data_IF_804702650276
#
_entry.id   IF_804702650276
#
_cell.length_a   1.000
_cell.length_b   1.000
_cell.length_c   1.000
_cell.angle_alpha   90.00
_cell.angle_beta   90.00
_cell.angle_gamma   90.00
#
_symmetry.space_group_name_H-M   'P 1'
#
loop_
_entity.id
_entity.type
_entity.pdbx_description
1 polymer ?
#
# COMPACT_ATOMS: atom_id res chain seq x y z
N UNK A 1 -8.23 -6.66 -0.66
CA UNK A 1 -8.90 -5.79 -1.78
C UNK A 1 -10.56 -6.70 -0.76
N UNK A 2 -10.61 -7.92 -1.31
CA UNK A 2 -11.83 -8.72 -1.04
C UNK A 2 -12.60 -7.66 0.51
N UNK A 3 -11.82 -7.57 1.58
CA UNK A 3 -11.79 -7.09 3.04
C UNK A 3 -12.68 -5.86 3.02
N UNK A 4 -12.28 -5.17 1.57
CA UNK A 4 -12.42 -3.47 1.93
C UNK A 4 -13.72 -3.03 0.85
N UNK A 5 -13.89 -4.29 0.19
CA UNK A 5 -15.22 -4.50 -0.66
C UNK A 5 -16.03 -4.66 -0.32
N UNK A 6 -16.05 -5.82 1.21
CA UNK A 6 -17.19 -6.50 1.87
C UNK A 6 -17.83 -5.10 2.98
N UNK A 7 -16.74 -4.40 3.53
CA UNK A 7 -16.69 -3.24 4.49
C UNK A 7 -17.43 -2.35 3.74
N UNK A 8 -16.86 -1.54 2.03
CA UNK A 8 -17.98 -1.13 1.60
C UNK A 8 -19.17 -1.26 1.14
N UNK A 9 -19.70 -2.63 0.88
CA UNK A 9 -20.93 -3.05 0.71
C UNK A 9 -21.78 -3.09 2.06
N UNK A 10 -21.43 -3.15 3.27
CA UNK A 10 -22.03 -3.22 4.04
C UNK A 10 -22.54 -1.27 4.82
N UNK A 11 -21.41 -0.75 4.12
CA UNK A 11 -21.55 0.61 5.12
C UNK A 11 -22.11 1.98 4.54
N UNK A 12 -22.32 1.66 2.72
CA UNK A 12 -22.14 2.52 1.93
C UNK A 12 -23.32 2.07 0.92
N UNK A 13 -24.58 1.33 1.71
CA UNK A 13 -25.84 1.69 0.94
C UNK A 13 -25.88 1.43 -0.41
N UNK A 14 -25.63 0.12 -1.02
CA UNK A 14 -25.53 -0.71 -2.58
C UNK A 14 -25.26 0.38 -3.74
N UNK A 15 -24.37 1.68 -3.26
CA UNK A 15 -23.59 2.27 -4.10
C UNK A 15 -22.35 1.50 -4.75
N UNK A 16 -22.29 1.77 -6.52
CA UNK A 16 -21.43 0.71 -6.99
C UNK A 16 -20.17 1.30 -6.78
N UNK A 17 -19.43 0.31 -6.89
CA UNK A 17 -18.03 0.32 -6.64
C UNK A 17 -17.41 1.31 -7.02
N UNK A 18 -17.10 1.63 -8.29
CA UNK A 18 -16.06 2.47 -8.92
C UNK A 18 -17.04 3.55 -8.81
N UNK A 19 -18.08 4.17 -7.98
CA UNK A 19 -18.18 5.60 -7.96
C UNK A 19 -18.58 6.39 -6.45
N UNK A 20 -18.45 5.38 -5.56
CA UNK A 20 -18.56 5.39 -4.47
C UNK A 20 -17.92 6.24 -3.80
N UNK A 21 -18.88 7.69 -3.65
CA UNK A 21 -18.15 8.75 -2.79
C UNK A 21 -18.92 9.52 -1.60
N UNK A 22 -19.28 8.34 -0.95
CA UNK A 22 -19.87 8.14 0.39
C UNK A 22 -19.10 8.93 1.86
N UNK A 23 -19.47 10.05 2.38
CA UNK A 23 -18.04 10.11 3.67
C UNK A 23 -18.06 9.47 4.95
N UNK A 24 -18.83 8.43 4.89
CA UNK A 24 -19.06 7.35 5.67
C UNK A 24 -18.00 5.87 5.21
N UNK A 25 -17.89 5.82 4.08
CA UNK A 25 -17.23 5.09 3.59
C UNK A 25 -15.96 4.48 3.75
N UNK A 26 -14.85 4.07 4.70
CA UNK A 26 -13.81 4.00 5.25
C UNK A 26 -13.25 3.40 4.13
N UNK A 27 -13.25 2.21 3.21
CA UNK A 27 -12.46 1.60 2.05
C UNK A 27 -12.55 3.08 1.08
N UNK A 28 -13.45 3.68 0.58
CA UNK A 28 -13.43 4.84 -0.30
C UNK A 28 -12.79 6.25 0.08
N UNK A 29 -12.83 6.54 1.37
CA UNK A 29 -12.34 8.17 2.23
C UNK A 29 -11.09 7.07 2.41
N UNK A 30 -10.31 6.18 2.76
CA UNK A 30 -8.94 6.39 2.94
C UNK A 30 -8.15 5.24 2.82
N UNK A 31 -8.79 4.93 1.42
CA UNK A 31 -7.71 3.44 1.05
C UNK A 31 -7.81 3.82 -0.61
N UNK A 32 -9.22 3.87 -1.00
CA UNK A 32 -9.41 4.05 -2.95
C UNK A 32 -7.66 4.95 -3.07
N UNK A 33 -7.22 4.48 -4.23
CA UNK A 33 -6.47 5.61 -5.08
C UNK A 33 -7.24 5.54 -6.30
N UNK A 34 -8.20 6.86 -6.47
CA UNK A 34 -8.42 7.21 -7.64
C UNK A 34 -7.65 7.81 -8.57
N UNK A 35 -6.95 6.98 -9.78
CA UNK A 35 -6.45 6.98 -10.69
C UNK A 35 -7.00 7.10 -12.45
N UNK A 36 -5.76 7.79 -13.17
CA UNK A 36 -6.36 7.48 -14.60
C UNK A 36 -4.81 7.16 -15.20
N UNK A 37 -4.89 5.94 -16.23
CA UNK A 37 -3.64 5.73 -16.98
C UNK A 37 -3.64 6.61 -18.42
N UNK A 38 -2.65 7.01 -19.03
CA UNK A 38 -2.96 7.26 -20.06
C UNK A 38 -0.89 7.18 -20.95
N UNK A 39 -1.08 6.86 -22.23
CA UNK A 39 -0.04 7.19 -23.01
C UNK A 39 -0.23 8.54 -23.62
N UNK A 40 1.41 8.92 -23.20
CA UNK A 40 2.15 9.90 -24.03
C UNK A 40 3.13 9.67 -25.31
N UNK A 41 3.10 9.69 -25.97
CA UNK A 41 4.40 9.84 -27.65
C UNK A 41 5.19 10.98 -27.33
N UNK A 42 6.98 10.68 -27.06
CA UNK A 42 7.31 11.90 -26.70
C UNK A 42 7.97 11.65 -28.45
N UNK A 43 8.06 11.51 -29.23
CA UNK A 43 8.26 11.56 -30.42
C UNK A 43 7.22 12.18 -31.73
N UNK A 44 6.23 11.97 -31.43
CA UNK A 44 4.88 12.41 -32.51
C UNK A 44 3.55 13.18 -31.76
N UNK A 45 3.94 13.22 -30.36
CA UNK A 45 2.90 13.92 -29.44
C UNK A 45 1.98 12.97 -29.17
N UNK A 46 1.09 12.21 -30.00
CA UNK A 46 -0.05 11.11 -29.79
C UNK A 46 -0.15 11.05 -28.46
N UNK A 47 -1.46 10.90 -27.70
CA UNK A 47 -1.49 10.93 -26.26
C UNK A 47 -3.21 9.84 -26.53
N UNK A 48 -3.30 8.54 -25.99
CA UNK A 48 -4.15 7.78 -25.55
C UNK A 48 -5.65 8.60 -24.58
N UNK A 49 -6.76 8.25 -25.10
CA UNK A 49 -7.69 8.88 -24.48
C UNK A 49 -7.53 8.33 -22.53
N UNK A 50 -7.51 9.43 -21.90
CA UNK A 50 -7.35 8.74 -20.41
C UNK A 50 -8.52 7.58 -19.95
N UNK A 51 -7.59 6.73 -19.36
CA UNK A 51 -8.54 5.46 -18.58
C UNK A 51 -8.67 5.57 -17.04
N UNK A 52 -9.62 5.95 -16.31
CA UNK A 52 -9.88 6.33 -15.34
C UNK A 52 -10.52 5.16 -14.32
N UNK A 53 -9.86 4.70 -12.98
CA UNK A 53 -10.29 3.80 -12.25
C UNK A 53 -10.36 3.90 -10.66
N UNK A 54 -10.70 2.96 -10.00
CA UNK A 54 -10.47 2.88 -8.74
C UNK A 54 -9.44 1.97 -7.98
N UNK A 55 -8.26 2.17 -7.55
CA UNK A 55 -7.28 1.24 -7.23
C UNK A 55 -7.21 0.78 -5.61
N UNK A 56 -7.61 -0.55 -4.90
CA UNK A 56 -7.82 -0.46 -3.40
C UNK A 56 -6.53 -0.62 -3.14
N UNK A 57 -5.80 -1.83 -3.91
CA UNK A 57 -4.63 -2.38 -3.54
C UNK A 57 -3.13 -2.20 -4.25
N UNK A 58 -2.20 -1.67 -4.36
CA UNK A 58 -0.86 -1.13 -5.41
C UNK A 58 -0.24 -2.52 -5.41
N UNK A 59 -0.57 -3.10 -6.59
CA UNK A 59 0.29 -4.79 -6.45
C UNK A 59 1.25 -4.24 -7.37
N UNK A 60 2.47 -5.15 -6.91
CA UNK A 60 4.17 -5.14 -7.56
C UNK A 60 4.54 -6.87 -7.28
N UNK A 61 5.06 -6.78 -8.83
CA UNK A 61 6.06 -8.25 -8.83
C UNK A 61 7.19 -8.02 -8.16
N UNK A 62 7.36 -8.86 -6.90
CA UNK A 62 8.96 -9.14 -6.30
C UNK A 62 9.76 -8.95 -6.89
N UNK A 63 9.87 -9.91 -8.08
CA UNK A 63 10.64 -9.92 -9.58
C UNK A 63 10.99 -8.67 -9.61
N UNK A 64 10.24 -7.71 -10.25
CA UNK A 64 10.26 -6.71 -10.90
C UNK A 64 10.96 -5.58 -10.11
N UNK A 65 10.63 -5.84 -8.68
CA UNK A 65 11.02 -5.23 -7.30
C UNK A 65 12.61 -5.15 -7.13
N UNK A 66 12.85 -6.24 -7.40
CA UNK A 66 14.26 -6.59 -6.89
C UNK A 66 15.39 -6.49 -8.46
N UNK A 67 14.79 -6.36 -9.49
CA UNK A 67 15.56 -6.13 -10.45
C UNK A 67 15.68 -4.88 -10.71
N UNK A 68 14.79 -3.77 -10.57
CA UNK A 68 14.76 -2.20 -10.41
C UNK A 68 15.85 -1.99 -9.13
N UNK A 69 15.56 -2.81 -8.02
CA UNK A 69 16.49 -2.06 -6.95
C UNK A 69 18.00 -2.18 -7.49
N UNK A 70 18.17 -3.45 -7.90
CA UNK A 70 19.65 -3.82 -8.92
C UNK A 70 19.99 -2.74 -9.81
N UNK A 71 19.21 -2.38 -10.93
CA UNK A 71 19.60 -1.10 -11.49
C UNK A 71 19.07 0.28 -10.98
N UNK A 72 18.66 0.39 -9.58
CA UNK A 72 19.05 2.11 -9.32
C UNK A 72 20.30 1.68 -8.26
N UNK A 73 20.10 0.94 -7.85
CA UNK A 73 21.74 0.35 -7.14
C UNK A 73 22.83 1.16 -7.83
N UNK A 74 23.04 0.49 -9.48
CA UNK A 74 24.12 0.50 -10.36
C UNK A 74 24.13 2.06 -10.81
N UNK A 75 22.84 2.50 -10.77
CA UNK A 75 23.16 3.92 -11.20
C UNK A 75 23.28 5.11 -10.30
N UNK A 76 23.23 4.44 -8.87
CA UNK A 76 23.57 5.77 -8.17
C UNK A 76 24.16 5.42 -6.95
N UNK A 77 25.51 6.09 -6.81
CA UNK A 77 26.59 6.28 -5.40
C UNK A 77 25.63 5.86 -4.01
N UNK A 78 24.81 6.75 -3.90
CA UNK A 78 24.43 6.04 -2.90
C UNK A 78 22.53 5.71 -2.84
N UNK A 79 22.19 4.57 -2.36
CA UNK A 79 20.92 4.81 -2.21
C UNK A 79 20.34 5.07 -0.94
N UNK A 80 18.75 6.35 -0.95
CA UNK A 80 18.29 6.86 0.33
C UNK A 80 17.24 6.28 0.40
N UNK A 81 17.13 6.15 1.73
CA UNK A 81 15.41 5.60 1.95
C UNK A 81 14.18 6.06 1.72
N UNK A 82 14.49 7.65 0.68
CA UNK A 82 13.15 8.32 0.24
C UNK A 82 13.14 7.62 -1.45
N UNK A 83 13.63 6.69 -1.57
CA UNK A 83 13.62 6.35 -2.75
C UNK A 83 12.76 4.93 -2.99
N UNK A 84 12.12 4.74 -1.84
CA UNK A 84 10.85 3.75 -1.86
C UNK A 84 9.35 3.88 -2.62
N UNK A 85 9.33 4.87 -3.00
CA UNK A 85 8.18 5.26 -3.52
C UNK A 85 8.74 5.36 -5.09
N UNK A 86 10.02 5.75 -5.72
CA UNK A 86 10.39 5.78 -7.18
C UNK A 86 11.22 4.10 -7.43
N UNK A 87 11.64 3.65 -6.52
CA UNK A 87 11.75 2.11 -7.08
C UNK A 87 10.34 1.43 -7.06
N UNK A 88 9.03 1.69 -6.42
CA UNK A 88 7.21 1.14 -6.52
C UNK A 88 7.38 1.22 -8.08
N UNK A 89 7.14 2.76 -8.28
CA UNK A 89 7.19 2.89 -9.24
C UNK A 89 7.66 2.63 -10.93
N UNK A 90 9.02 2.31 -10.43
CA UNK A 90 9.93 1.84 -11.35
C UNK A 90 9.02 0.18 -12.10
N UNK A 91 9.52 -0.45 -11.01
CA UNK A 91 8.79 -1.89 -10.32
C UNK A 91 7.36 -1.94 -11.31
N UNK A 92 6.41 -1.30 -10.82
CA UNK A 92 5.07 -1.07 -11.64
C UNK A 92 4.98 -1.01 -13.22
N UNK A 93 5.45 -0.07 -13.24
CA UNK A 93 5.98 -0.39 -14.91
C UNK A 93 6.83 -1.20 -16.00
N UNK A 94 7.41 -2.04 -15.05
CA UNK A 94 8.31 -2.72 -15.58
C UNK A 94 7.94 -3.59 -16.68
N UNK A 95 7.88 -3.35 -17.59
CA UNK A 95 7.37 -4.39 -19.35
C UNK A 95 5.96 -3.92 -19.82
N UNK A 96 5.73 -2.96 -18.99
CA UNK A 96 4.35 -2.28 -19.53
C UNK A 96 4.43 -1.24 -20.25
N UNK A 97 4.74 -2.10 -21.89
CA UNK A 97 4.83 -0.97 -23.00
C UNK A 97 4.27 -1.02 -24.16
N UNK A 98 3.44 0.07 -24.45
CA UNK A 98 2.18 -0.19 -25.20
C UNK A 98 2.74 0.68 -26.74
N UNK A 99 1.71 0.32 -28.17
CA UNK A 99 2.44 1.14 -29.23
C UNK A 99 2.26 2.33 -29.00
N UNK A 100 2.82 3.54 -29.64
CA UNK A 100 1.54 4.37 -30.14
C UNK A 100 0.62 4.62 -30.34
N UNK A 101 -0.21 5.57 -29.95
CA UNK A 101 -1.57 5.46 -30.03
C UNK A 101 -1.93 5.55 -31.66
N UNK A 102 -0.74 6.36 -32.64
CA UNK A 102 -0.95 6.98 -33.67
C UNK A 102 0.39 5.90 -34.64
N UNK A 103 1.06 4.80 -34.22
CA UNK A 103 1.46 3.76 -34.68
C UNK A 103 2.65 4.25 -35.26
N UNK A 104 3.34 5.15 -34.66
CA UNK A 104 4.68 5.65 -35.47
C UNK A 104 6.05 5.18 -35.36
N UNK A 105 5.88 3.90 -34.47
CA UNK A 105 6.95 2.80 -34.54
C UNK A 105 7.78 3.03 -33.10
N UNK A 106 7.07 3.83 -32.35
CA UNK A 106 7.90 4.43 -30.86
C UNK A 106 6.99 3.25 -29.86
N UNK A 107 7.67 2.76 -28.87
CA UNK A 107 6.85 2.47 -27.35
C UNK A 107 6.84 2.32 -26.41
N UNK A 108 5.69 3.07 -25.89
CA UNK A 108 5.44 4.04 -24.50
C UNK A 108 5.53 3.77 -23.36
N UNK A 109 5.40 3.72 -22.46
CA UNK A 109 5.19 3.74 -20.97
C UNK A 109 4.13 3.98 -20.29
N UNK A 110 3.37 3.48 -20.24
CA UNK A 110 2.06 3.96 -19.87
C UNK A 110 2.23 4.89 -18.24
N UNK A 111 1.82 6.33 -18.21
CA UNK A 111 1.70 6.86 -16.91
C UNK A 111 0.47 6.96 -16.20
N UNK A 112 0.37 6.71 -15.00
CA UNK A 112 -0.07 6.64 -13.68
C UNK A 112 -0.42 7.99 -13.03
N UNK A 113 -1.59 8.67 -12.87
CA UNK A 113 -2.09 9.78 -12.50
C UNK A 113 -2.83 9.83 -10.79
N UNK A 114 -2.63 9.87 -10.14
CA UNK A 114 -3.47 10.24 -8.91
C UNK A 114 -4.06 11.16 -8.75
N UNK A 115 -5.44 11.02 -8.38
CA UNK A 115 -6.47 12.24 -8.63
C UNK A 115 -7.12 12.51 -7.35
N UNK A 116 -6.58 11.64 -6.24
CA UNK A 116 -7.28 11.97 -4.72
C UNK A 116 -5.94 11.78 -3.95
N UNK A 117 -6.42 11.97 -2.30
CA UNK A 117 -5.44 11.67 -1.67
C UNK A 117 -5.43 10.71 -0.32
N UNK A 118 -5.16 9.45 -0.97
CA UNK A 118 -5.49 8.64 0.00
C UNK A 118 -4.40 8.82 1.05
N UNK A 119 -5.57 8.55 2.56
CA UNK A 119 -4.88 8.32 4.02
C UNK A 119 -4.12 7.09 4.42
N UNK A 120 -4.35 5.86 3.77
CA UNK A 120 -3.77 4.78 3.93
C UNK A 120 -3.72 4.07 2.48
N UNK A 121 -2.15 3.39 2.21
CA UNK A 121 -1.79 2.49 0.90
C UNK A 121 -1.73 1.57 1.08
N UNK A 122 -2.50 0.71 0.61
CA UNK A 122 -1.78 -0.76 0.58
C UNK A 122 -0.83 -1.15 -0.53
N UNK A 123 -0.07 -1.84 -0.32
CA UNK A 123 1.30 -2.49 -1.35
C UNK A 123 0.97 -3.82 -1.32
N UNK A 124 0.05 -4.58 -2.10
CA UNK A 124 0.69 -5.97 -2.18
C UNK A 124 1.59 -6.68 -3.18
N UNK A 125 2.44 -7.55 -2.48
CA UNK A 125 3.73 -8.30 -3.16
C UNK A 125 3.54 -9.60 -3.67
N UNK A 126 3.63 -9.44 -5.09
CA UNK A 126 3.47 -10.81 -5.52
C UNK A 126 4.65 -11.42 -5.97
N UNK A 127 4.49 -12.62 -5.39
CA UNK A 127 5.58 -13.65 -5.70
C UNK A 127 5.71 -14.19 -6.83
N UNK A 128 6.60 -15.23 -7.41
CA UNK A 128 6.06 -16.26 -8.59
C UNK A 128 6.47 -17.58 -8.24
N UNK A 129 6.71 -17.86 -6.84
CA UNK A 129 6.31 -19.00 -6.18
C UNK A 129 6.36 -18.75 -4.53
N UNK A 130 5.95 -20.22 -3.70
CA UNK A 130 5.53 -20.03 -2.63
C UNK A 130 7.63 -20.54 -1.83
N UNK A 131 8.26 -20.68 -2.81
CA UNK A 131 9.42 -20.61 -2.38
C UNK A 131 10.81 -19.95 -2.49
N UNK A 132 10.17 -18.72 -3.01
CA UNK A 132 11.76 -17.35 -3.79
C UNK A 132 12.78 -17.63 -2.88
N UNK A 133 13.96 -17.40 -3.49
CA UNK A 133 15.11 -16.86 -2.86
C UNK A 133 15.02 -15.77 -2.81
N UNK A 134 14.63 -14.98 -3.64
CA UNK A 134 14.61 -13.13 -3.58
C UNK A 134 13.67 -12.68 -1.99
N UNK A 135 13.54 -13.21 -1.35
CA UNK A 135 12.92 -13.04 0.26
C UNK A 135 13.78 -11.79 1.26
N UNK A 136 14.89 -12.44 1.16
CA UNK A 136 16.02 -11.53 1.31
C UNK A 136 16.05 -10.02 0.30
N UNK A 137 16.38 -10.20 -0.06
CA UNK A 137 16.51 -8.85 -0.82
C UNK A 137 15.40 -7.95 -1.39
N UNK A 138 13.94 -8.32 -1.38
CA UNK A 138 12.88 -8.28 -0.95
C UNK A 138 12.62 -7.54 0.09
N UNK A 139 12.80 -8.13 1.08
CA UNK A 139 13.05 -7.26 3.03
C UNK A 139 13.87 -6.39 3.07
N UNK A 140 15.17 -6.27 2.41
CA UNK A 140 15.84 -5.07 2.78
C UNK A 140 15.39 -4.04 1.55
N UNK A 141 14.46 -4.57 0.02
CA UNK A 141 14.26 -2.89 -0.77
C UNK A 141 13.21 -2.14 0.22
N UNK A 142 12.46 -2.58 1.05
CA UNK A 142 11.47 -2.13 1.54
C UNK A 142 12.02 -1.15 2.31
N UNK A 143 10.94 0.19 2.20
CA UNK A 143 11.29 1.43 3.15
C UNK A 143 10.35 1.62 3.18
N UNK A 144 10.50 2.80 4.95
CA UNK A 144 9.43 2.57 5.72
C UNK A 144 8.52 4.43 5.40
N UNK A 145 8.79 4.68 5.12
CA UNK A 145 8.27 6.60 4.26
C UNK A 145 8.11 6.02 3.09
N UNK A 146 6.36 6.57 2.86
CA UNK A 146 6.21 5.97 1.15
C UNK A 146 5.47 7.66 0.82
N UNK A 147 5.99 8.48 0.10
CA UNK A 147 5.33 9.73 -0.66
C UNK A 147 4.55 9.38 -1.41
N UNK A 148 3.78 9.52 -1.93
CA UNK A 148 2.61 9.43 -2.87
C UNK A 148 3.16 10.07 -4.54
N UNK A 149 3.76 11.24 -4.62
CA UNK A 149 4.15 12.12 -5.47
C UNK A 149 5.46 11.21 -6.04
N UNK A 150 6.38 10.32 -5.55
CA UNK A 150 7.41 9.28 -6.13
C UNK A 150 6.55 8.03 -6.48
N UNK A 151 4.96 7.33 -6.09
CA UNK A 151 4.50 6.48 -6.03
C UNK A 151 4.55 6.46 -7.47
N UNK A 152 3.64 7.35 -8.16
CA UNK A 152 3.03 7.59 -9.35
C UNK A 152 3.62 8.70 -10.19
N UNK A 153 3.23 8.76 -11.35
CA UNK A 153 3.68 9.37 -12.56
C UNK A 153 3.49 10.73 -12.03
N UNK A 154 2.46 11.11 -11.82
CA UNK A 154 1.71 12.52 -11.37
C UNK A 154 0.85 12.07 -10.10
N UNK A 155 0.69 13.56 -9.57
CA UNK A 155 -0.51 13.41 -8.57
C UNK A 155 -0.90 14.91 -9.15
N UNK A 156 -2.33 14.80 -8.81
CA UNK A 156 -2.81 16.65 -8.73
C UNK A 156 -3.56 17.14 -7.79
N UNK A 157 -3.52 16.25 -6.80
CA UNK A 157 -3.98 16.90 -5.13
C UNK A 157 -3.32 17.14 -4.72
N UNK A 158 -3.37 18.41 -3.96
CA UNK A 158 -2.07 19.25 -3.58
C UNK A 158 -1.70 18.77 -2.05
N UNK A 159 -2.51 18.14 -1.67
CA UNK A 159 -2.62 17.42 0.16
C UNK A 159 -1.95 16.11 -0.46
N UNK A 160 -1.61 15.36 -1.63
CA UNK A 160 -2.09 13.85 -2.25
C UNK A 160 -0.10 14.50 -2.44
N UNK A 161 0.47 15.74 -3.14
CA UNK A 161 1.76 16.10 -3.62
C UNK A 161 2.50 15.79 -2.09
N UNK A 162 1.83 16.28 -1.15
CA UNK A 162 3.36 17.23 0.04
C UNK A 162 3.02 15.81 1.08
N UNK A 163 2.18 14.28 0.75
CA UNK A 163 1.78 13.35 1.80
C UNK A 163 2.58 12.38 1.79
N UNK A 164 2.79 12.18 3.38
CA UNK A 164 3.79 11.50 3.43
C UNK A 164 3.38 10.35 4.67
N UNK A 165 3.36 9.13 4.23
CA UNK A 165 3.00 7.91 4.75
C UNK A 165 3.92 7.13 5.18
N UNK A 166 3.60 6.57 7.05
CA UNK A 166 4.40 5.74 7.11
C UNK A 166 4.68 4.28 7.12
N UNK A 167 5.24 3.58 7.07
CA UNK A 167 5.04 1.70 6.88
C UNK A 167 4.16 1.69 8.83
N UNK A 168 3.09 1.01 8.59
CA UNK A 168 2.51 0.50 10.31
C UNK A 168 2.28 -0.78 10.61
N UNK A 169 2.06 -1.64 9.23
CA UNK A 169 1.98 -3.23 8.90
C UNK A 169 2.28 -3.60 7.90
N UNK A 170 3.14 -4.52 8.28
CA UNK A 170 3.42 -6.15 7.12
C UNK A 170 2.58 -7.09 7.31
N UNK A 171 2.67 -7.70 6.20
CA UNK A 171 1.96 -9.21 6.88
C UNK A 171 2.54 -9.60 5.59
N UNK A 172 3.18 -11.35 6.52
CA UNK A 172 4.01 -12.33 6.19
C UNK A 172 3.82 -13.51 5.82
N UNK A 173 4.07 -14.39 5.13
CA UNK A 173 3.79 -15.67 4.70
C UNK A 173 5.27 -17.13 4.97
N UNK A 174 5.48 -17.71 5.81
CA UNK A 174 5.48 -18.79 6.00
C UNK A 174 5.28 -20.04 6.03
N UNK A 175 5.63 -20.95 4.95
CA UNK A 175 4.97 -22.21 4.85
C UNK A 175 3.71 -22.80 5.85
N UNK A 176 2.86 -22.36 5.02
CA UNK A 176 1.02 -22.02 5.07
C UNK A 176 1.13 -21.79 5.86
N UNK A 177 1.28 -20.48 6.54
CA UNK A 177 1.39 -19.78 7.94
C UNK A 177 1.25 -18.29 7.90
N UNK A 178 0.35 -17.64 7.89
CA UNK A 178 0.51 -16.44 7.97
C UNK A 178 0.98 -15.39 9.57
N UNK A 179 1.60 -14.32 9.32
CA UNK A 179 2.03 -14.07 10.94
C UNK A 179 2.29 -12.15 10.41
N UNK A 180 2.18 -11.54 11.28
CA UNK A 180 2.09 -10.35 11.09
C UNK A 180 3.53 -9.08 12.11
N UNK A 181 3.46 -7.96 11.20
CA UNK A 181 4.37 -7.24 12.20
C UNK A 181 3.66 -5.67 12.10
N UNK A 182 3.46 -5.42 13.22
CA UNK A 182 2.51 -4.32 13.35
C UNK A 182 3.43 -2.97 14.50
N UNK A 183 3.38 -1.57 13.67
CA UNK A 183 4.05 -0.73 14.82
C UNK A 183 2.94 -0.14 15.71
N UNK A 184 3.55 -0.59 17.26
CA UNK A 184 2.20 0.01 18.37
C UNK A 184 2.88 1.36 18.74
N UNK A 185 2.16 2.44 18.13
CA UNK A 185 2.51 4.10 18.17
C UNK A 185 2.72 4.58 19.87
N UNK A 186 1.91 3.94 20.72
CA UNK A 186 1.98 4.33 22.07
C UNK A 186 3.58 4.22 22.65
N UNK A 187 3.52 2.60 22.48
CA UNK A 187 5.11 2.26 23.00
C UNK A 187 6.51 2.53 22.68
N UNK A 188 5.78 2.87 21.07
CA UNK A 188 6.57 3.12 19.50
C UNK A 188 7.10 2.10 19.23
N UNK A 189 7.41 1.07 19.23
CA UNK A 189 7.51 -0.27 19.19
C UNK A 189 7.23 -1.45 18.35
N UNK A 190 8.00 -2.00 17.17
CA UNK A 190 7.31 -3.04 16.42
C UNK A 190 7.51 -4.41 17.45
N UNK A 191 5.75 -4.84 16.92
CA UNK A 191 5.09 -5.89 17.50
C UNK A 191 5.02 -7.19 16.29
N UNK A 192 5.63 -8.38 16.94
CA UNK A 192 5.05 -9.27 15.87
C UNK A 192 4.02 -10.35 16.42
N UNK A 193 2.70 -10.23 15.84
CA UNK A 193 1.67 -11.37 16.10
C UNK A 193 1.66 -12.62 15.30
N UNK A 194 1.39 -13.54 16.05
CA UNK A 194 1.50 -15.03 15.37
C UNK A 194 0.47 -15.73 16.35
N UNK A 195 -0.63 -16.10 15.68
CA UNK A 195 -2.25 -16.33 16.24
C UNK A 195 -2.37 -16.13 17.79
N UNK A 196 -2.21 -16.77 18.65
CA UNK A 196 -2.14 -16.35 20.24
C UNK A 196 -0.72 -15.71 20.50
N UNK A 197 -0.11 -15.69 20.55
CA UNK A 197 1.52 -15.61 20.45
C UNK A 197 1.97 -13.83 19.82
N UNK A 198 2.37 -13.10 20.84
CA UNK A 198 2.41 -11.88 20.49
C UNK A 198 4.21 -11.35 21.39
N UNK A 199 4.57 -10.88 20.13
CA UNK A 199 6.20 -10.48 20.84
C UNK A 199 6.74 -9.12 20.24
N UNK A 200 7.29 -8.54 21.32
CA UNK A 200 8.38 -7.25 21.43
C UNK A 200 9.21 -7.32 20.13
N UNK A 201 9.48 -6.81 19.33
CA UNK A 201 11.12 -6.83 18.60
C UNK A 201 11.78 -5.75 18.85
N UNK A 202 11.15 -4.40 18.66
CA UNK A 202 12.07 -3.25 19.06
C UNK A 202 11.81 -2.29 18.26
N UNK A 203 12.07 -1.01 18.54
CA UNK A 203 11.85 0.78 18.12
C UNK A 203 11.72 0.87 16.80
N UNK A 204 12.82 -0.04 16.03
CA UNK A 204 14.16 0.40 14.69
C UNK A 204 13.36 -1.39 14.13
N UNK A 205 12.83 -0.56 12.55
CA UNK A 205 12.54 -1.42 11.68
C UNK A 205 14.01 -2.33 11.19
N UNK A 206 14.97 -2.33 11.57
CA UNK A 206 16.42 -2.91 11.27
C UNK A 206 15.92 -4.60 11.95
N UNK A 207 15.39 -4.79 13.15
CA UNK A 207 15.12 -5.35 14.33
C UNK A 207 14.15 -6.11 13.38
N UNK A 208 12.82 -5.76 12.91
CA UNK A 208 12.16 -6.54 11.80
C UNK A 208 12.74 -6.99 10.58
N UNK A 209 13.64 -6.42 9.90
CA UNK A 209 13.63 -6.94 8.87
C UNK A 209 15.20 -8.06 9.51
N UNK A 210 15.91 -7.77 10.62
CA UNK A 210 16.80 -8.73 10.94
C UNK A 210 15.70 -10.15 11.05
N UNK A 211 14.68 -10.36 12.14
CA UNK A 211 13.64 -11.37 12.81
C UNK A 211 12.99 -11.54 11.19
N UNK A 212 12.82 -11.17 9.73
CA UNK A 212 12.39 -11.58 9.05
C UNK A 212 13.24 -12.39 8.13
N UNK A 213 14.49 -11.66 8.10
CA UNK A 213 15.47 -12.58 7.27
C UNK A 213 15.57 -13.72 8.51
N UNK A 214 16.18 -13.83 9.42
CA UNK A 214 15.79 -14.97 10.37
C UNK A 214 14.81 -16.09 10.49
N UNK A 215 13.55 -15.74 10.18
CA UNK A 215 12.78 -16.69 9.96
C UNK A 215 12.29 -17.11 8.09
N UNK A 216 13.04 -16.78 7.15
CA UNK A 216 12.17 -17.16 5.90
C UNK A 216 11.42 -16.33 5.91
N UNK A 217 10.91 -15.06 6.26
CA UNK A 217 9.78 -14.88 6.15
C UNK A 217 9.01 -13.70 5.03
N UNK A 218 8.29 -14.20 3.54
CA UNK A 218 8.22 -13.11 2.52
C UNK A 218 6.88 -12.49 2.93
N UNK A 219 7.57 -10.82 2.92
CA UNK A 219 6.07 -10.13 2.88
C UNK A 219 5.26 -10.12 1.90
N UNK A 220 4.21 -10.10 2.08
CA UNK A 220 2.75 -10.38 1.28
C UNK A 220 1.96 -8.75 1.35
N UNK A 221 1.72 -8.08 2.38
CA UNK A 221 1.09 -7.19 2.19
C UNK A 221 1.75 -6.01 3.09
N UNK A 222 2.23 -4.50 2.68
CA UNK A 222 2.16 -3.46 3.61
C UNK A 222 0.96 -2.37 3.41
N UNK A 223 1.16 -2.03 5.04
CA UNK A 223 0.68 -1.05 4.94
C UNK A 223 0.57 0.33 5.59
N UNK A 224 1.26 1.32 4.76
CA UNK A 224 1.38 2.91 4.96
C UNK A 224 0.66 3.81 5.20
N UNK A 225 0.42 4.88 6.20
CA UNK A 225 -0.99 5.77 6.82
C UNK A 225 -0.31 6.83 7.13
N UNK A 226 -1.23 7.82 7.16
CA UNK A 226 -0.62 9.12 7.56
C UNK A 226 -1.02 9.12 8.69
N UNK A 227 0.44 9.78 9.15
CA UNK A 227 0.26 10.18 10.69
C UNK A 227 -0.57 10.85 11.19
N UNK A 228 -1.10 11.85 10.18
CA UNK A 228 -2.15 13.10 10.84
C UNK A 228 -3.77 12.64 10.36
N UNK A 229 -3.75 11.13 9.93
CA UNK A 229 -5.01 10.25 9.36
C UNK A 229 -6.11 10.92 10.51
N UNK A 230 -7.74 11.04 10.21
CA UNK A 230 -8.83 11.25 10.70
C UNK A 230 -10.15 10.01 10.82
N UNK A 231 -10.62 9.93 11.58
CA UNK A 231 -11.69 8.69 11.45
C UNK A 231 -12.59 9.32 9.70
N UNK A 232 -13.23 8.62 9.41
CA UNK A 232 -14.54 9.05 8.13
C UNK A 232 -15.26 10.36 8.98
N UNK A 233 -16.23 10.49 8.55
CA UNK A 233 -17.16 11.41 8.82
C UNK A 233 -18.91 10.09 9.37
N UNK A 234 -19.09 10.31 10.06
CA UNK A 234 -20.52 9.16 10.19
C UNK A 234 -21.68 10.21 10.86
N UNK A 235 -21.79 11.24 10.11
CA UNK A 235 -22.98 12.23 10.28
C UNK A 235 -24.04 11.61 9.25
N UNK A 236 -23.77 11.25 8.25
CA UNK A 236 -24.74 10.76 7.17
C UNK A 236 -25.26 9.27 7.79
N UNK A 237 -24.87 8.66 8.42
CA UNK A 237 -24.70 7.04 8.72
C UNK A 237 -26.49 6.41 8.42
N UNK A 238 -26.63 5.57 7.58
CA UNK A 238 -28.40 5.25 7.86
C UNK A 238 -28.16 4.78 9.31
N UNK A 239 -29.94 4.74 10.01
CA UNK A 239 -29.52 4.27 11.42
C UNK A 239 -29.86 3.11 11.57
N UNK A 240 -29.81 2.32 11.24
CA UNK A 240 -29.08 0.86 11.38
C UNK A 240 -28.02 -0.02 11.94
N UNK A 241 -26.85 1.25 11.30
CA UNK A 241 -25.45 1.38 12.00
C UNK A 241 -25.25 1.78 13.06
N UNK A 242 -25.75 1.11 14.18
CA UNK A 242 -25.24 1.80 15.72
C UNK A 242 -23.84 1.34 15.65
N UNK A 243 -22.81 1.57 15.48
CA UNK A 243 -21.64 1.79 16.08
C UNK A 243 -21.60 2.01 17.73
N UNK A 244 -21.96 2.45 18.54
CA UNK A 244 -22.29 3.10 19.61
C UNK A 244 -22.21 1.43 20.78
N UNK A 245 -22.57 0.21 20.32
CA UNK A 245 -23.01 -1.43 21.15
C UNK A 245 -21.71 -1.43 21.19
N UNK A 246 -20.45 -1.44 19.97
CA UNK A 246 -19.08 -2.35 20.18
C UNK A 246 -18.02 -1.86 20.96
N UNK A 247 -18.50 -0.48 20.83
CA UNK A 247 -17.16 0.22 21.64
C UNK A 247 -17.57 0.01 23.55
N UNK A 248 -18.83 -0.48 24.25
CA UNK A 248 -18.70 -0.78 25.11
C UNK A 248 -18.09 -2.55 26.28
N UNK A 249 -17.94 -3.12 24.66
CA UNK A 249 -18.00 -4.72 25.15
C UNK A 249 -16.41 -4.92 25.03
N UNK A 250 -15.18 -3.84 25.06
CA UNK A 250 -13.63 -4.29 24.73
C UNK A 250 -12.86 -4.20 25.61
N UNK A 251 -13.41 -3.03 26.70
CA UNK A 251 -12.32 -2.59 27.81
C UNK A 251 -12.46 -2.75 29.22
N UNK A 252 -13.88 -3.97 29.23
CA UNK A 252 -13.57 -4.24 30.67
C UNK A 252 -13.15 -5.88 30.79
N UNK A 253 -11.43 -6.09 30.87
CA UNK A 253 -11.11 -7.58 31.65
C UNK A 253 -10.22 -6.76 32.69
N UNK A 254 -10.80 -6.47 33.91
CA UNK A 254 -10.43 -6.08 34.92
C UNK A 254 -9.93 -8.13 35.25
N UNK A 255 -8.71 -7.71 35.20
CA UNK A 255 -8.40 -9.38 36.13
C UNK A 255 -7.13 -8.55 36.81
N UNK A 256 -7.54 -8.03 38.11
CA UNK A 256 -6.32 -7.90 38.85
C UNK A 256 -6.78 -9.28 39.84
N UNK A 257 -5.67 -10.34 40.04
CA UNK A 257 -5.84 -11.58 41.09
C UNK A 257 -4.57 -11.76 41.37
N UNK A 258 -4.51 -11.78 42.58
CA UNK A 258 -3.20 -11.62 43.67
C UNK A 258 -2.31 -12.77 43.23
#
# INVERSE_FOLDING_TARGET
>A
ENLLMRIHFHIADETKEDICTAPHCVSHQKFAMTLFEQCVCTSCGATSDPLPFIQMVHYISTTSLCNQAICMLERREKPTPDMFGELLQNASTMGDLRNCPSNCGEKIRIRRVLMNSPQIITIGLVWDSDHSDLAEDVIHSLGTCLKLGDLFFRVTDDRAKHSELYLVGMICYYGKHYSTFFFQTKIRKWMYFDDAHVKEIGPKWKDVVTKCIKGHYQPLLLLYADPRGTPVSTQDLPPQVDLQQYSRTCYDSEDSGK
#
